data_IF_843194479134
#
_entry.id   IF_843194479134
#
_cell.length_a   1.000
_cell.length_b   1.000
_cell.length_c   1.000
_cell.angle_alpha   90.00
_cell.angle_beta   90.00
_cell.angle_gamma   90.00
#
_symmetry.space_group_name_H-M   'P 1'
#
loop_
_entity.id
_entity.type
_entity.pdbx_description
1 polymer ?
#
# COMPACT_ATOMS: atom_id res chain seq x y z
N UNK A 1 37.31 7.34 12.78
CA UNK A 1 35.88 7.89 11.84
C UNK A 1 35.24 8.78 13.16
N UNK A 2 35.17 9.89 12.39
CA UNK A 2 34.83 11.28 12.78
C UNK A 2 32.96 11.23 12.97
N UNK A 3 32.71 11.04 13.54
CA UNK A 3 30.68 11.25 14.14
C UNK A 3 30.72 13.06 13.14
N UNK A 4 30.11 12.66 11.95
CA UNK A 4 29.87 14.05 11.18
C UNK A 4 28.04 14.01 12.44
N UNK A 5 28.83 15.32 13.06
CA UNK A 5 27.59 15.57 13.95
C UNK A 5 26.55 16.72 12.65
N UNK A 6 25.38 15.85 12.77
CA UNK A 6 24.52 16.39 11.52
C UNK A 6 23.79 17.55 12.85
N UNK A 7 24.32 19.02 11.89
CA UNK A 7 23.60 20.27 12.97
C UNK A 7 22.12 20.27 12.37
N UNK A 8 21.22 19.98 13.17
CA UNK A 8 19.92 20.50 13.28
C UNK A 8 19.41 22.06 13.31
N UNK A 9 18.70 22.16 12.12
CA UNK A 9 17.90 23.62 12.33
C UNK A 9 16.56 23.23 12.57
N UNK A 10 16.73 24.20 13.88
CA UNK A 10 15.57 24.60 14.88
C UNK A 10 14.33 25.67 14.24
N UNK A 11 13.43 25.23 13.63
CA UNK A 11 12.28 26.09 13.81
C UNK A 11 10.86 25.76 14.86
N UNK A 12 10.40 27.08 15.21
CA UNK A 12 9.76 27.42 16.33
C UNK A 12 8.20 28.37 16.04
N UNK A 13 7.28 27.98 16.43
CA UNK A 13 5.98 29.19 16.34
C UNK A 13 5.00 28.90 14.91
N UNK A 14 4.78 30.30 14.93
CA UNK A 14 3.49 29.96 13.59
C UNK A 14 4.04 29.80 12.41
N UNK A 15 5.40 30.05 11.90
CA UNK A 15 6.36 30.08 10.93
C UNK A 15 6.49 28.69 10.21
N UNK A 16 7.03 27.99 11.49
CA UNK A 16 7.34 26.53 11.26
C UNK A 16 6.10 25.58 11.12
N UNK A 17 4.74 25.95 11.78
CA UNK A 17 3.44 25.13 11.63
C UNK A 17 2.80 25.74 10.17
N UNK A 18 3.12 26.72 9.64
CA UNK A 18 2.58 27.04 8.78
C UNK A 18 3.42 26.10 7.44
N UNK A 19 4.87 26.40 7.05
CA UNK A 19 5.32 25.85 6.63
C UNK A 19 5.35 23.95 6.32
N UNK A 20 4.56 23.42 7.71
CA UNK A 20 4.75 22.48 7.46
C UNK A 20 3.30 22.16 7.54
N UNK A 21 2.58 22.85 7.12
CA UNK A 21 0.99 22.71 7.12
C UNK A 21 0.77 22.84 5.08
N UNK A 22 2.01 24.13 4.80
CA UNK A 22 2.17 23.88 3.57
C UNK A 22 2.46 22.40 3.25
N UNK A 23 3.28 21.85 3.64
CA UNK A 23 3.66 20.81 2.82
C UNK A 23 2.80 19.49 2.65
N UNK A 24 2.06 19.65 3.86
CA UNK A 24 1.13 18.52 3.67
C UNK A 24 0.04 18.87 2.92
N UNK A 25 -0.56 20.14 2.77
CA UNK A 25 -1.11 20.82 1.94
C UNK A 25 -0.66 20.30 -0.14
N UNK A 26 0.65 20.49 -0.21
CA UNK A 26 1.12 20.16 -1.55
C UNK A 26 1.23 18.64 -1.82
N UNK A 27 1.35 18.22 -0.77
CA UNK A 27 1.66 16.14 -1.00
C UNK A 27 -0.14 15.55 -0.99
N UNK A 28 -0.88 16.34 0.07
CA UNK A 28 -2.28 15.96 -0.76
C UNK A 28 -3.33 16.24 -1.71
N UNK A 29 -2.66 17.27 -2.82
CA UNK A 29 -3.21 18.12 -3.53
C UNK A 29 -2.55 17.07 -4.80
N UNK A 30 -1.47 16.57 -4.87
CA UNK A 30 -0.93 15.43 -5.56
C UNK A 30 -1.78 14.32 -5.42
N UNK A 31 -1.60 13.50 -4.33
CA UNK A 31 -1.93 12.55 -3.97
C UNK A 31 -3.76 12.33 -4.18
N UNK A 32 -4.38 13.37 -3.93
CA UNK A 32 -6.19 13.46 -3.92
C UNK A 32 -6.36 13.84 -5.13
N UNK A 33 -5.75 14.41 -6.20
CA UNK A 33 -6.06 14.64 -7.73
C UNK A 33 -6.36 12.82 -8.36
N UNK A 34 -5.93 11.89 -7.82
CA UNK A 34 -6.09 10.43 -8.24
C UNK A 34 -6.90 9.58 -7.36
N UNK A 35 -7.77 10.51 -6.38
CA UNK A 35 -9.00 9.67 -6.37
C UNK A 35 -10.64 9.76 -6.60
N UNK A 36 -10.93 8.41 -6.88
CA UNK A 36 -12.22 7.92 -7.34
C UNK A 36 -12.34 7.85 -8.45
N UNK A 37 -13.66 7.72 -9.18
CA UNK A 37 -13.96 7.34 -10.63
C UNK A 37 -13.38 8.91 -11.33
N UNK A 38 -13.76 9.64 -11.31
CA UNK A 38 -12.54 11.01 -11.97
C UNK A 38 -11.42 11.39 -10.95
N UNK A 39 -10.54 10.41 -10.72
CA UNK A 39 -9.46 10.40 -10.49
C UNK A 39 -8.57 10.88 -12.07
N UNK A 40 -7.33 11.74 -11.85
CA UNK A 40 -6.72 11.79 -12.98
C UNK A 40 -4.70 11.05 -12.90
N UNK A 41 -4.56 10.74 -13.85
CA UNK A 41 -3.26 9.92 -13.86
C UNK A 41 -2.43 11.35 -13.54
N UNK A 42 -1.25 10.87 -12.58
CA UNK A 42 -0.22 11.68 -12.53
C UNK A 42 0.72 11.40 -13.02
N UNK A 43 1.49 12.73 -13.74
CA UNK A 43 2.76 12.22 -14.59
C UNK A 43 4.18 12.69 -13.34
N UNK A 44 4.46 11.07 -13.25
CA UNK A 44 5.74 11.97 -12.52
C UNK A 44 7.35 11.21 -13.03
N UNK A 45 8.58 11.34 -12.72
CA UNK A 45 9.87 10.97 -13.29
C UNK A 45 10.16 9.91 -12.10
N UNK A 46 10.66 8.66 -12.86
CA UNK A 46 11.07 7.93 -11.81
C UNK A 46 12.80 7.84 -11.37
N UNK A 47 13.36 7.28 -10.97
CA UNK A 47 14.91 7.54 -10.18
C UNK A 47 15.31 7.43 -11.41
N UNK A 48 15.30 7.20 -12.81
CA UNK A 48 16.19 6.86 -14.06
C UNK A 48 15.62 8.43 -14.83
N UNK A 49 15.11 8.94 -14.43
CA UNK A 49 14.14 10.37 -14.83
C UNK A 49 13.60 10.11 -16.07
N UNK A 50 12.99 8.89 -16.08
CA UNK A 50 11.85 8.62 -17.12
C UNK A 50 10.81 9.00 -16.69
N UNK A 51 9.95 9.12 -17.37
CA UNK A 51 8.07 10.04 -16.86
C UNK A 51 6.99 8.20 -16.76
N UNK A 52 7.14 8.67 -15.47
CA UNK A 52 6.19 7.09 -15.33
C UNK A 52 4.55 8.30 -15.18
N UNK A 53 3.74 7.15 -15.85
CA UNK A 53 2.13 7.75 -15.77
C UNK A 53 1.56 6.64 -14.67
N UNK A 54 0.79 6.90 -13.52
CA UNK A 54 0.25 6.21 -12.62
C UNK A 54 -0.98 7.10 -12.03
N UNK A 55 -1.77 6.06 -11.45
CA UNK A 55 -2.75 6.57 -10.86
C UNK A 55 -3.20 6.41 -9.00
N UNK A 56 -2.23 5.21 -8.96
CA UNK A 56 -1.73 4.82 -7.68
C UNK A 56 -1.21 6.20 -6.71
N UNK A 57 -2.24 6.21 -5.45
CA UNK A 57 -1.55 7.31 -4.42
C UNK A 57 -0.38 7.47 -3.73
N UNK A 58 -0.35 5.48 -3.64
CA UNK A 58 1.15 5.66 -2.43
C UNK A 58 2.45 5.90 -3.85
N UNK A 59 2.21 5.44 -4.89
CA UNK A 59 3.15 5.57 -5.96
C UNK A 59 3.24 7.22 -6.10
N UNK A 60 2.31 8.01 -6.00
CA UNK A 60 2.37 9.64 -5.77
C UNK A 60 2.68 10.32 -4.99
N UNK A 61 2.44 9.75 -3.77
CA UNK A 61 2.98 10.19 -2.51
C UNK A 61 4.50 9.49 -2.23
N UNK A 62 5.17 8.84 -2.45
CA UNK A 62 6.35 8.26 -2.40
C UNK A 62 7.58 8.85 -3.01
N UNK A 63 7.01 9.10 -4.87
CA UNK A 63 8.08 10.16 -5.21
C UNK A 63 7.94 11.56 -5.13
N UNK A 64 7.25 12.27 -4.25
CA UNK A 64 7.29 13.61 -3.89
C UNK A 64 8.32 13.69 -2.51
N UNK A 65 9.15 14.19 -3.07
CA UNK A 65 9.92 15.47 -2.10
C UNK A 65 10.11 16.81 -2.30
N UNK A 66 9.81 17.18 -1.34
CA UNK A 66 9.86 19.11 -1.57
C UNK A 66 11.49 19.56 -1.15
N UNK A 67 11.43 20.68 -1.81
CA UNK A 67 12.98 21.40 -1.83
C UNK A 67 12.87 22.16 -0.11
N UNK A 68 11.96 22.76 0.12
CA UNK A 68 12.09 22.63 1.85
C UNK A 68 11.95 22.00 2.85
N UNK A 69 12.92 21.86 3.56
CA UNK A 69 12.95 20.73 4.82
C UNK A 69 12.13 20.92 5.65
N UNK A 70 11.27 21.73 5.92
CA UNK A 70 10.27 22.34 6.76
C UNK A 70 8.60 21.78 6.11
N UNK A 71 8.63 22.35 4.72
CA UNK A 71 7.52 21.71 4.20
C UNK A 71 7.40 20.02 3.98
N UNK A 72 8.98 19.31 4.13
CA UNK A 72 9.26 18.11 3.43
C UNK A 72 8.91 17.37 4.94
N UNK A 73 9.16 17.96 6.50
CA UNK A 73 8.34 17.25 7.21
C UNK A 73 7.30 17.05 7.06
N UNK A 74 6.45 17.83 6.99
CA UNK A 74 4.88 17.98 6.74
C UNK A 74 4.43 16.85 5.49
N UNK A 75 5.16 17.39 4.24
CA UNK A 75 4.40 15.94 3.29
C UNK A 75 5.09 14.65 3.82
N UNK A 76 6.13 14.24 4.75
CA UNK A 76 7.08 12.81 4.75
C UNK A 76 5.99 12.10 6.40
N UNK A 77 4.99 13.56 7.50
CA UNK A 77 3.99 12.94 8.30
C UNK A 77 3.00 12.10 7.61
N UNK A 78 2.49 12.91 6.50
CA UNK A 78 1.28 12.64 5.72
C UNK A 78 1.55 10.89 5.07
N UNK A 79 2.80 11.00 4.44
CA UNK A 79 3.52 9.82 3.55
C UNK A 79 3.05 8.55 4.91
N UNK A 80 3.60 8.66 6.26
CA UNK A 80 3.68 7.69 7.54
C UNK A 80 2.84 7.50 7.59
N UNK A 81 1.18 8.51 7.89
CA UNK A 81 -0.15 8.03 8.17
C UNK A 81 -0.85 7.27 6.94
N UNK A 82 -0.36 7.42 5.61
CA UNK A 82 -1.00 6.94 4.44
C UNK A 82 -0.32 5.33 4.30
N UNK A 83 0.94 5.38 4.20
CA UNK A 83 1.85 3.79 4.71
C UNK A 83 0.97 3.14 5.51
N UNK A 84 0.81 3.61 6.67
CA UNK A 84 0.37 2.66 7.84
C UNK A 84 -1.02 2.24 7.51
N UNK A 85 -1.74 2.91 6.77
CA UNK A 85 -3.10 2.42 6.17
C UNK A 85 -3.31 1.07 5.19
N UNK A 86 -1.94 1.35 4.41
CA UNK A 86 -1.58 -0.25 3.31
C UNK A 86 -1.26 -0.84 4.19
N UNK A 87 -0.49 -0.66 4.88
CA UNK A 87 0.31 -2.05 6.00
C UNK A 87 -1.06 -2.47 6.68
N UNK A 88 -1.69 -1.75 7.46
CA UNK A 88 -2.64 -2.18 7.92
C UNK A 88 -4.27 -2.83 7.03
N UNK A 89 -4.49 -2.29 6.26
CA UNK A 89 -5.74 -2.34 5.25
C UNK A 89 -5.35 -2.74 3.86
N UNK A 90 -4.07 -3.21 3.24
CA UNK A 90 -4.13 -3.16 1.89
C UNK A 90 -4.22 -1.70 1.32
N UNK A 91 -4.86 -0.94 1.04
CA UNK A 91 -5.80 -0.19 0.48
C UNK A 91 -6.29 1.46 1.17
N UNK A 92 -6.58 2.12 0.75
CA UNK A 92 -7.18 3.66 1.26
C UNK A 92 -6.36 4.53 1.60
N UNK A 93 -5.10 4.51 0.93
CA UNK A 93 -3.62 5.74 1.00
C UNK A 93 -4.02 7.10 1.00
N UNK A 94 -5.20 7.12 -0.41
CA UNK A 94 -5.56 8.65 -0.84
C UNK A 94 -6.44 9.12 -0.12
N UNK A 95 -7.57 8.46 0.74
CA UNK A 95 -8.48 8.34 1.29
C UNK A 95 -8.02 8.86 2.52
N UNK A 96 -6.96 8.07 3.43
CA UNK A 96 -6.12 8.11 4.75
C UNK A 96 -5.50 9.70 4.34
N UNK A 97 -4.95 10.20 3.39
CA UNK A 97 -4.30 11.33 2.80
C UNK A 97 -5.22 12.42 2.72
N UNK A 98 -6.17 12.18 2.26
CA UNK A 98 -7.15 13.14 2.53
C UNK A 98 -8.02 13.59 3.04
N UNK A 99 -8.48 12.82 4.57
CA UNK A 99 -8.93 12.63 5.93
C UNK A 99 -8.33 13.37 6.37
N UNK A 100 -6.94 12.83 7.01
CA UNK A 100 -6.23 13.83 7.48
C UNK A 100 -5.85 15.46 7.29
N UNK A 101 -5.49 15.48 6.45
CA UNK A 101 -5.53 17.05 5.61
C UNK A 101 -7.19 17.62 6.34
N UNK A 102 -8.00 17.18 5.68
CA UNK A 102 -9.07 17.83 6.10
C UNK A 102 -9.35 17.82 7.92
N UNK A 103 -9.29 17.02 8.93
CA UNK A 103 -9.22 17.21 9.73
C UNK A 103 -7.88 18.41 10.50
N UNK A 104 -6.82 18.79 10.02
CA UNK A 104 -6.23 19.39 9.74
C UNK A 104 -6.56 20.89 9.79
N UNK A 105 -7.14 20.85 8.22
CA UNK A 105 -7.67 22.35 7.93
C UNK A 105 -8.74 22.98 8.86
N UNK A 106 -9.75 21.40 9.49
CA UNK A 106 -10.69 22.08 10.53
C UNK A 106 -10.38 22.37 11.97
N UNK A 107 -9.26 21.38 12.29
CA UNK A 107 -8.21 21.98 13.38
C UNK A 107 -7.86 23.15 13.51
N UNK A 108 -7.20 23.89 12.19
CA UNK A 108 -6.70 25.10 11.68
C UNK A 108 -7.53 26.05 11.71
N UNK A 109 -8.70 25.98 11.18
CA UNK A 109 -10.08 27.03 10.89
C UNK A 109 -10.18 26.98 12.21
N UNK A 110 -10.59 26.53 13.37
CA UNK A 110 -11.09 26.45 14.54
C UNK A 110 -10.13 26.86 15.96
N UNK A 111 -9.05 27.22 15.77
CA UNK A 111 -8.25 27.62 16.67
C UNK A 111 -7.52 26.37 17.12
N UNK A 112 -8.22 25.01 17.01
CA UNK A 112 -7.75 23.90 18.07
C UNK A 112 -6.30 23.55 18.03
N UNK A 113 -5.54 23.99 17.56
CA UNK A 113 -3.94 23.25 17.20
C UNK A 113 -3.73 24.29 18.67
N UNK A 114 -4.37 24.89 19.37
CA UNK A 114 -3.32 25.75 20.70
C UNK A 114 -4.03 24.68 22.04
N UNK A 115 -4.51 23.99 21.81
CA UNK A 115 -5.46 22.71 22.80
C UNK A 115 -4.98 21.31 21.63
N UNK A 116 -3.99 20.63 21.91
CA UNK A 116 -3.84 19.52 21.45
C UNK A 116 -4.77 18.80 22.42
N UNK A 117 -4.74 18.57 23.20
CA UNK A 117 -5.23 17.47 24.13
C UNK A 117 -6.60 17.38 23.51
N UNK A 118 -7.19 18.65 23.84
CA UNK A 118 -8.44 18.87 23.70
C UNK A 118 -9.22 18.13 22.02
N UNK A 119 -8.34 18.73 21.14
CA UNK A 119 -8.45 18.04 19.59
C UNK A 119 -8.39 16.53 19.34
N UNK A 120 -7.68 16.10 20.39
CA UNK A 120 -7.32 14.58 20.59
C UNK A 120 -8.20 13.62 21.01
N UNK A 121 -9.30 14.22 22.36
CA UNK A 121 -9.46 13.52 22.64
C UNK A 121 -11.68 14.01 21.41
N UNK A 122 -11.13 15.13 20.83
CA UNK A 122 -12.03 15.00 19.95
C UNK A 122 -12.35 14.30 18.95
N UNK A 123 -10.83 13.84 18.44
CA UNK A 123 -10.76 13.08 17.34
C UNK A 123 -11.23 11.55 17.45
N UNK A 124 -10.52 11.30 18.89
CA UNK A 124 -10.59 9.90 19.15
C UNK A 124 -12.35 9.74 19.24
N UNK A 125 -12.97 10.66 19.60
CA UNK A 125 -14.47 10.71 19.88
C UNK A 125 -15.44 11.01 18.70
N UNK A 126 -14.84 11.14 17.37
CA UNK A 126 -15.22 10.92 16.28
C UNK A 126 -14.83 9.67 15.41
N UNK A 127 -13.71 9.42 15.98
CA UNK A 127 -13.58 7.66 15.43
C UNK A 127 -14.07 7.21 15.48
N UNK A 128 -14.34 7.15 16.96
CA UNK A 128 -15.28 5.71 17.50
C UNK A 128 -16.92 5.85 16.71
N UNK A 129 -17.34 6.73 16.98
CA UNK A 129 -18.94 7.44 16.10
C UNK A 129 -18.99 6.95 14.75
N UNK A 130 -17.76 6.92 14.15
CA UNK A 130 -17.78 6.50 12.82
C UNK A 130 -17.49 5.27 12.45
N UNK A 131 -16.50 4.57 13.26
CA UNK A 131 -16.53 3.27 13.33
C UNK A 131 -17.72 2.28 13.52
N UNK A 132 -18.71 2.66 14.82
CA UNK A 132 -19.39 2.61 14.67
C UNK A 132 -20.40 2.33 13.83
N UNK A 133 -20.63 3.59 13.29
CA UNK A 133 -21.41 3.34 12.35
C UNK A 133 -20.93 2.94 10.97
N UNK A 134 -20.01 2.33 10.52
CA UNK A 134 -19.43 1.41 9.69
C UNK A 134 -20.10 0.09 9.90
N UNK A 135 -19.45 0.19 10.90
CA UNK A 135 -19.94 -1.44 11.63
C UNK A 135 -21.33 -1.80 11.53
N UNK A 136 -22.19 -0.78 11.55
CA UNK A 136 -23.88 -0.98 11.42
C UNK A 136 -24.30 -1.31 9.99
N UNK A 137 -23.31 -0.55 9.07
CA UNK A 137 -23.83 -0.36 8.14
C UNK A 137 -22.58 -1.27 6.95
N UNK A 138 -21.82 -2.16 7.54
CA UNK A 138 -21.05 -2.97 6.51
C UNK A 138 -21.69 -4.47 6.60
N UNK A 139 -22.01 -4.79 5.30
CA UNK A 139 -22.37 -6.28 5.01
C UNK A 139 -21.12 -7.17 4.46
N UNK A 140 -21.26 -8.26 5.15
CA UNK A 140 -20.52 -9.67 4.71
C UNK A 140 -21.01 -9.92 2.76
N UNK A 141 -20.04 -9.87 2.14
CA UNK A 141 -19.73 -9.93 1.09
C UNK A 141 -19.70 -11.58 0.22
N UNK A 142 -20.61 -12.10 -0.25
CA UNK A 142 -20.48 -13.38 -0.95
C UNK A 142 -20.79 -13.39 -2.38
N UNK A 143 -20.01 -14.47 -2.97
CA UNK A 143 -20.24 -14.87 -4.77
C UNK A 143 -20.25 -13.53 -5.39
N UNK A 144 -20.57 -12.96 -6.39
CA UNK A 144 -20.44 -12.40 -7.72
C UNK A 144 -20.35 -10.78 -6.89
N UNK A 145 -20.49 -10.83 -5.50
CA UNK A 145 -19.67 -9.39 -5.21
C UNK A 145 -18.22 -9.25 -5.15
N UNK A 146 -18.08 -10.45 -4.70
CA UNK A 146 -16.42 -10.35 -4.74
C UNK A 146 -15.82 -10.07 -5.51
N UNK A 147 -16.41 -10.37 -6.72
CA UNK A 147 -15.80 -10.18 -8.60
C UNK A 147 -16.19 -8.65 -8.32
N UNK A 148 -17.25 -7.65 -7.98
CA UNK A 148 -17.62 -6.31 -7.90
C UNK A 148 -16.24 -5.77 -7.04
N UNK A 149 -15.79 -6.18 -6.03
CA UNK A 149 -15.12 -5.61 -5.20
C UNK A 149 -13.61 -6.02 -5.50
N UNK A 150 -13.60 -6.89 -6.32
CA UNK A 150 -11.46 -7.23 -6.74
C UNK A 150 -12.11 -6.12 -8.23
N UNK A 151 -13.06 -6.16 -8.77
CA UNK A 151 -12.46 -5.18 -10.24
C UNK A 151 -12.38 -3.80 -9.87
N UNK A 152 -13.53 -3.03 -8.74
CA UNK A 152 -12.64 -1.59 -8.25
C UNK A 152 -11.73 -1.97 -7.65
N UNK A 153 -10.82 -2.74 -6.73
CA UNK A 153 -9.90 -2.69 -6.31
C UNK A 153 -8.03 -3.23 -7.83
N UNK A 154 -8.65 -3.46 -8.66
CA UNK A 154 -8.05 -3.85 -9.75
C UNK A 154 -7.98 -2.54 -10.93
N UNK A 155 -8.67 -1.57 -10.26
CA UNK A 155 -9.07 -0.26 -11.19
C UNK A 155 -9.78 -0.04 -12.32
N UNK A 156 -10.94 -0.70 -12.28
CA UNK A 156 -12.29 -1.18 -13.05
C UNK A 156 -11.88 -1.81 -14.16
N UNK A 157 -10.45 -3.01 -13.93
CA UNK A 157 -10.66 -3.59 -15.02
C UNK A 157 -11.31 -4.75 -14.32
N UNK A 158 -12.57 -5.58 -15.14
CA UNK A 158 -13.54 -6.58 -15.02
C UNK A 158 -12.81 -7.79 -15.55
N UNK A 159 -11.82 -7.79 -16.61
CA UNK A 159 -11.06 -9.19 -16.68
C UNK A 159 -10.28 -9.65 -15.01
N UNK A 160 -9.48 -8.62 -15.18
CA UNK A 160 -8.81 -8.84 -13.75
C UNK A 160 -9.52 -9.32 -12.48
N UNK A 161 -10.70 -8.30 -12.00
CA UNK A 161 -11.26 -8.79 -11.20
C UNK A 161 -12.21 -10.17 -11.12
N UNK A 162 -12.42 -10.89 -12.14
CA UNK A 162 -12.94 -12.05 -12.53
C UNK A 162 -12.03 -12.96 -11.77
N UNK A 163 -10.43 -12.83 -12.25
CA UNK A 163 -9.60 -14.03 -11.99
C UNK A 163 -9.63 -13.83 -10.39
N UNK A 164 -9.17 -12.28 -10.01
CA UNK A 164 -9.22 -12.15 -8.56
C UNK A 164 -10.26 -12.87 -7.48
N UNK A 165 -11.68 -12.40 -8.17
CA UNK A 165 -12.89 -13.05 -7.70
C UNK A 165 -13.05 -14.72 -7.41
N UNK A 166 -12.77 -15.05 -8.57
CA UNK A 166 -12.18 -16.88 -8.74
C UNK A 166 -11.54 -17.00 -7.50
N UNK A 167 -10.10 -16.57 -7.62
CA UNK A 167 -9.03 -17.58 -6.64
C UNK A 167 -9.76 -17.00 -5.27
N UNK A 168 -10.00 -16.00 -5.05
CA UNK A 168 -10.71 -15.80 -3.50
C UNK A 168 -11.76 -17.08 -3.08
N UNK A 169 -12.55 -17.36 -4.18
CA UNK A 169 -13.95 -18.30 -4.37
C UNK A 169 -13.10 -19.43 -3.64
N UNK A 170 -11.97 -19.86 -4.72
CA UNK A 170 -11.17 -21.48 -4.36
C UNK A 170 -10.84 -21.24 -2.71
N UNK A 171 -10.38 -20.34 -2.16
CA UNK A 171 -9.15 -20.63 -0.67
C UNK A 171 -9.97 -20.55 0.43
N UNK A 172 -11.31 -20.30 0.11
CA UNK A 172 -12.30 -19.67 1.46
C UNK A 172 -11.81 -18.84 2.24
N UNK A 173 -12.20 -18.61 3.43
CA UNK A 173 -12.37 -17.37 4.85
C UNK A 173 -10.84 -17.73 4.96
N UNK A 174 -10.00 -18.77 4.80
CA UNK A 174 -8.68 -18.88 5.78
C UNK A 174 -7.78 -18.89 4.56
N UNK A 175 -7.74 -19.06 3.07
CA UNK A 175 -6.79 -19.26 2.51
C UNK A 175 -6.51 -17.36 2.32
N UNK A 176 -5.04 -17.77 1.61
CA UNK A 176 -4.10 -16.93 1.58
C UNK A 176 -3.90 -16.31 -0.34
N UNK A 177 -4.27 -15.65 -0.67
CA UNK A 177 -4.40 -15.56 -2.36
C UNK A 177 -2.82 -14.21 -2.71
N UNK A 178 -1.71 -15.03 -3.39
CA UNK A 178 -0.59 -14.65 -3.90
C UNK A 178 -0.42 -14.07 -5.19
N UNK A 179 -0.13 -13.20 -5.32
CA UNK A 179 -0.08 -12.64 -6.95
C UNK A 179 1.71 -13.04 -7.26
N UNK A 180 2.29 -13.74 -8.04
CA UNK A 180 3.53 -14.17 -9.21
C UNK A 180 3.24 -13.55 -10.03
N UNK A 181 4.48 -13.43 -10.72
CA UNK A 181 4.34 -12.95 -12.15
C UNK A 181 5.18 -14.40 -12.87
N UNK A 182 4.54 -15.40 -14.13
CA UNK A 182 4.73 -16.11 -14.95
C UNK A 182 5.10 -15.63 -16.19
N UNK A 183 5.94 -16.59 -16.98
CA UNK A 183 6.04 -16.97 -18.16
C UNK A 183 5.31 -16.90 -19.13
N UNK A 184 3.92 -16.79 -18.56
CA UNK A 184 3.38 -17.58 -19.92
C UNK A 184 1.89 -16.00 -19.97
N UNK A 185 1.85 -16.02 -21.53
CA UNK A 185 0.73 -14.69 -21.70
C UNK A 185 -0.68 -14.74 -20.85
N UNK A 186 -1.15 -15.45 -20.44
CA UNK A 186 -2.15 -15.84 -19.67
C UNK A 186 -2.59 -15.46 -18.13
N UNK A 187 -3.02 -15.05 -17.49
CA UNK A 187 -3.20 -15.14 -16.01
C UNK A 187 -4.00 -16.33 -15.46
N UNK A 188 -3.40 -17.45 -15.16
CA UNK A 188 -4.37 -18.52 -14.50
C UNK A 188 -4.00 -18.36 -12.88
N UNK A 189 -5.12 -19.16 -12.52
CA UNK A 189 -5.51 -19.26 -11.14
C UNK A 189 -4.97 -21.04 -10.80
N UNK A 190 -4.08 -20.90 -9.46
CA UNK A 190 -3.87 -22.31 -9.25
C UNK A 190 -3.80 -22.34 -7.72
N UNK A 191 -4.56 -23.38 -7.65
CA UNK A 191 -4.71 -23.87 -6.07
C UNK A 191 -3.80 -24.52 -5.57
N UNK A 192 -3.00 -24.46 -4.72
CA UNK A 192 -2.03 -25.31 -3.58
C UNK A 192 -2.76 -25.64 -2.44
N UNK A 193 -2.93 -26.66 -2.39
CA UNK A 193 -3.33 -27.41 -1.05
C UNK A 193 -2.65 -27.36 -0.26
N UNK A 194 -1.90 -26.76 1.14
CA UNK A 194 -0.89 -26.79 2.03
C UNK A 194 -0.28 -25.62 1.99
N UNK A 195 0.85 -25.17 2.91
CA UNK A 195 1.64 -24.28 2.83
C UNK A 195 2.87 -24.33 1.90
N UNK A 196 2.91 -23.36 1.02
CA UNK A 196 4.13 -22.84 0.79
C UNK A 196 5.12 -22.17 0.91
N UNK A 197 6.37 -22.50 1.15
CA UNK A 197 7.58 -21.41 1.68
C UNK A 197 8.35 -21.27 0.24
N UNK A 198 9.13 -19.90 0.24
CA UNK A 198 9.80 -18.98 -1.00
C UNK A 198 11.37 -19.58 -0.61
N UNK A 199 11.52 -20.82 0.39
CA UNK A 199 13.16 -20.76 0.25
C UNK A 199 13.09 -22.32 0.29
N UNK A 200 14.16 -22.16 -0.60
CA UNK A 200 14.69 -24.10 -0.69
C UNK A 200 14.66 -24.68 0.34
N UNK A 201 14.56 -25.91 0.28
CA UNK A 201 15.45 -26.76 1.92
C UNK A 201 16.67 -26.42 2.22
N UNK A 202 16.90 -25.67 3.51
CA UNK A 202 18.19 -25.31 4.30
C UNK A 202 19.20 -26.80 4.33
N UNK A 203 18.09 -28.26 4.39
CA UNK A 203 19.17 -28.94 5.10
C UNK A 203 18.10 -30.13 4.00
N UNK A 204 19.07 -31.29 3.53
CA UNK A 204 18.24 -32.39 2.58
C UNK A 204 18.05 -33.47 3.78
N UNK A 205 18.28 -33.46 5.07
CA UNK A 205 17.48 -34.44 5.80
C UNK A 205 16.37 -34.18 6.29
N UNK A 206 15.82 -32.83 6.02
CA UNK A 206 14.26 -32.60 5.96
C UNK A 206 13.49 -33.47 5.23
N UNK A 207 14.27 -34.24 4.06
CA UNK A 207 13.62 -34.98 3.16
C UNK A 207 13.27 -36.69 3.61
N UNK A 208 12.08 -36.86 3.94
CA UNK A 208 12.13 -38.31 4.74
C UNK A 208 12.02 -39.09 3.09
N UNK A 209 11.40 -38.87 1.93
CA UNK A 209 10.93 -39.30 1.01
C UNK A 209 12.19 -39.78 -0.58
N UNK A 210 12.39 -41.07 -0.27
CA UNK A 210 13.65 -41.98 -1.25
C UNK A 210 13.69 -40.59 -2.44
N UNK A 211 12.03 -40.76 -2.73
CA UNK A 211 11.38 -39.97 -4.51
C UNK A 211 12.22 -38.62 -5.01
N UNK A 212 12.02 -38.04 -3.29
CA UNK A 212 12.94 -36.80 -3.77
C UNK A 212 14.06 -36.51 -3.76
N UNK A 213 14.84 -37.13 -3.16
CA UNK A 213 16.33 -37.63 -3.01
C UNK A 213 17.05 -38.43 -4.15
N UNK A 214 16.10 -39.40 -5.10
CA UNK A 214 16.67 -40.20 -6.12
C UNK A 214 16.17 -39.30 -7.61
N UNK A 215 16.12 -38.27 -7.85
CA UNK A 215 15.59 -38.21 -9.17
C UNK A 215 15.59 -38.94 -10.19
N UNK A 216 14.75 -39.51 -11.16
CA UNK A 216 14.13 -39.81 -11.77
C UNK A 216 15.32 -40.27 -12.99
N UNK A 217 15.84 -41.26 -13.70
CA UNK A 217 17.01 -40.79 -15.17
C UNK A 217 16.36 -39.45 -16.04
N UNK A 218 15.28 -38.84 -16.36
CA UNK A 218 14.85 -38.04 -16.93
C UNK A 218 14.99 -36.96 -15.86
N UNK A 219 15.03 -36.57 -14.70
CA UNK A 219 15.62 -35.65 -14.11
C UNK A 219 16.64 -35.41 -13.99
N UNK A 220 17.43 -36.04 -14.16
CA UNK A 220 18.82 -36.44 -14.01
C UNK A 220 19.39 -35.62 -15.60
N UNK A 221 18.54 -35.87 -16.31
CA UNK A 221 18.76 -34.85 -18.05
C UNK A 221 18.84 -33.93 -17.82
N UNK A 222 17.14 -33.01 -17.07
CA UNK A 222 17.15 -31.95 -17.10
C UNK A 222 18.33 -31.47 -16.46
N UNK A 223 18.44 -31.91 -15.23
CA UNK A 223 19.53 -31.02 -14.04
C UNK A 223 20.92 -30.66 -14.77
N UNK A 224 21.04 -31.33 -16.20
CA UNK A 224 22.72 -31.92 -16.71
C UNK A 224 22.83 -30.75 -17.79
N UNK A 225 21.48 -30.10 -18.40
CA UNK A 225 22.06 -28.96 -19.02
C UNK A 225 22.41 -27.91 -18.64
N UNK A 226 23.64 -27.00 -19.23
CA UNK A 226 24.47 -26.60 -18.83
C UNK A 226 23.54 -24.96 -19.12
N UNK A 227 23.19 -24.60 -17.60
CA UNK A 227 22.75 -22.91 -17.89
C UNK A 227 23.38 -22.31 -19.15
N UNK A 228 23.10 -22.21 -20.33
CA UNK A 228 23.39 -21.34 -21.37
C UNK A 228 23.48 -20.48 -20.89
N UNK A 229 24.69 -19.37 -20.92
CA UNK A 229 25.21 -18.58 -20.59
C UNK A 229 24.24 -17.12 -20.84
#
# INVERSE_FOLDING_TARGET
MQELKLVKNLAFGDTARSQILTGVEKLTNAVGSTLGASGKCVILEDSNGAPQITKDGVTVANAITLQDPLENIGATLIKQAAQRTVSDAGDGTTTATVLAKAILDQATEHSLLDNPREMKLGIESGVDKVIKYLNKKSKKITGKKIDQVATISANNDKELGKVIGEAFRLVDETGVVMMETNEQPETVVELIEGVQYDQALKNNHFITCLLYTSPSPRDRQKSRMPSSA
#
